data_IF_910863678825
#
_entry.id   IF_910863678825
#
_cell.length_a   1.000
_cell.length_b   1.000
_cell.length_c   1.000
_cell.angle_alpha   90.00
_cell.angle_beta   90.00
_cell.angle_gamma   90.00
#
_symmetry.space_group_name_H-M   'P 1'
#
loop_
_entity.id
_entity.type
_entity.pdbx_description
1 polymer ?
#
# COMPACT_ATOMS: atom_id res chain seq x y z
N UNK A 1 -16.00 5.48 2.41
CA UNK A 1 -14.73 6.11 1.51
C UNK A 1 -13.59 5.44 1.79
N UNK A 2 -12.78 5.41 0.74
CA UNK A 2 -11.11 4.45 1.05
C UNK A 2 -10.47 5.41 2.07
N UNK A 3 -10.32 4.77 3.40
CA UNK A 3 -9.58 5.29 4.49
C UNK A 3 -7.83 5.27 4.11
N UNK A 4 -7.38 5.97 2.93
CA UNK A 4 -5.59 6.02 3.53
C UNK A 4 -5.46 7.41 4.75
N UNK A 5 -4.63 7.11 5.30
CA UNK A 5 -3.89 7.83 6.27
C UNK A 5 -4.18 9.26 6.09
N UNK A 6 -4.40 10.28 6.78
CA UNK A 6 -4.69 11.58 6.65
C UNK A 6 -3.44 12.21 6.11
N UNK A 7 -2.52 12.00 7.18
CA UNK A 7 -0.99 12.57 6.43
C UNK A 7 -0.80 11.87 5.12
N UNK A 8 -1.24 10.57 4.55
CA UNK A 8 -0.77 9.93 3.64
C UNK A 8 -1.47 11.18 2.09
N UNK A 9 -2.85 11.37 2.81
CA UNK A 9 -3.66 11.80 2.13
C UNK A 9 -2.90 13.76 1.24
N UNK A 10 -2.57 14.00 2.45
CA UNK A 10 -1.89 15.26 2.66
C UNK A 10 -0.71 15.66 1.82
N UNK A 11 0.30 14.28 1.95
CA UNK A 11 1.47 14.31 1.09
C UNK A 11 1.28 14.10 -0.03
N UNK A 12 0.32 13.68 -0.85
CA UNK A 12 -0.05 13.25 -2.29
C UNK A 12 -0.82 14.78 -3.22
N UNK A 13 -0.33 15.12 -4.33
CA UNK A 13 -0.57 16.37 -5.01
C UNK A 13 -2.15 15.38 -5.74
N UNK A 14 -2.95 16.49 -5.83
CA UNK A 14 -4.41 15.97 -6.10
C UNK A 14 -4.24 15.59 -7.27
N UNK A 15 -3.81 15.61 -8.16
CA UNK A 15 -3.72 14.79 -9.47
C UNK A 15 -3.47 12.73 -8.87
N UNK A 16 -1.94 12.73 -8.20
CA UNK A 16 -1.90 11.41 -7.58
C UNK A 16 -2.81 10.96 -6.42
N UNK A 17 -3.04 11.50 -5.82
CA UNK A 17 -4.75 11.10 -4.87
C UNK A 17 -6.06 10.71 -5.71
N UNK A 18 -6.66 11.83 -6.61
CA UNK A 18 -7.83 11.58 -7.61
C UNK A 18 -7.25 9.58 -8.07
N UNK A 19 -6.04 9.66 -8.72
CA UNK A 19 -5.66 8.14 -9.41
C UNK A 19 -5.87 7.10 -7.87
N UNK A 20 -5.10 7.05 -6.79
CA UNK A 20 -5.11 6.56 -6.02
C UNK A 20 -6.54 6.28 -5.03
N UNK A 21 -7.56 6.86 -5.01
CA UNK A 21 -9.14 6.74 -5.10
C UNK A 21 -9.69 6.17 -6.18
N UNK A 22 -9.34 6.41 -7.71
CA UNK A 22 -9.93 5.86 -8.66
C UNK A 22 -9.79 4.29 -8.64
N UNK A 23 -8.60 4.29 -8.16
CA UNK A 23 -7.76 2.80 -8.26
C UNK A 23 -8.68 1.74 -7.13
N UNK A 24 -8.62 2.52 -5.87
CA UNK A 24 -9.21 1.76 -4.53
C UNK A 24 -10.67 1.71 -4.46
N UNK A 25 -11.24 2.37 -5.33
CA UNK A 25 -12.79 1.93 -5.65
C UNK A 25 -13.15 1.66 -6.84
N UNK A 26 -12.35 1.10 -8.01
CA UNK A 26 -12.02 -0.14 -8.81
C UNK A 26 -11.96 -1.31 -8.51
N UNK A 27 -13.19 -1.84 -8.17
CA UNK A 27 -13.53 -3.23 -7.87
C UNK A 27 -13.26 -4.42 -8.76
N UNK A 28 -12.99 -3.50 -10.36
CA UNK A 28 -12.84 -4.60 -11.17
C UNK A 28 -11.45 -4.68 -11.19
N UNK A 29 -10.88 -4.43 -10.80
CA UNK A 29 -9.16 -4.65 -11.30
C UNK A 29 -8.37 -5.53 -10.14
N UNK A 30 -7.37 -6.23 -10.48
CA UNK A 30 -6.92 -6.93 -9.66
C UNK A 30 -6.03 -6.97 -8.65
N UNK A 31 -6.11 -7.02 -7.35
CA UNK A 31 -5.44 -6.42 -6.07
C UNK A 31 -3.94 -6.01 -6.52
N UNK A 32 -3.44 -6.90 -7.65
CA UNK A 32 -1.94 -6.54 -7.75
C UNK A 32 -1.87 -6.03 -8.90
N UNK A 33 -2.61 -5.94 -9.93
CA UNK A 33 -2.88 -4.96 -11.00
C UNK A 33 -2.87 -3.28 -10.01
N UNK A 34 -3.91 -3.38 -9.00
CA UNK A 34 -4.50 -2.08 -8.68
C UNK A 34 -3.12 -1.75 -7.17
N UNK A 35 -2.21 -2.78 -7.39
CA UNK A 35 -1.19 -2.04 -6.35
C UNK A 35 -0.26 -1.61 -7.12
N UNK A 36 0.33 -2.31 -8.59
CA UNK A 36 1.59 -1.79 -9.53
C UNK A 36 0.91 -0.07 -9.58
N UNK A 37 -0.81 -0.01 -10.60
CA UNK A 37 -0.83 1.60 -10.61
C UNK A 37 -0.72 2.11 -9.21
N UNK A 38 -0.83 2.23 -8.21
CA UNK A 38 -0.59 2.87 -6.84
C UNK A 38 1.07 2.88 -6.97
N UNK A 39 1.74 1.85 -7.21
CA UNK A 39 2.96 1.91 -7.00
C UNK A 39 4.18 2.62 -8.15
N UNK A 40 3.24 2.82 -9.56
CA UNK A 40 3.59 3.41 -10.62
C UNK A 40 3.58 5.00 -10.24
N UNK A 41 2.59 5.72 -9.70
CA UNK A 41 1.98 6.58 -9.71
C UNK A 41 2.73 7.10 -8.22
N UNK A 42 3.23 6.63 -7.02
CA UNK A 42 4.59 7.03 -5.93
C UNK A 42 5.51 7.07 -6.95
N UNK A 43 6.16 6.30 -7.98
CA UNK A 43 7.65 6.21 -8.45
C UNK A 43 7.07 7.54 -9.50
N UNK A 44 6.32 7.66 -9.87
CA UNK A 44 6.40 9.25 -10.27
C UNK A 44 6.30 10.50 -9.33
N UNK A 45 6.25 10.31 -8.22
CA UNK A 45 6.01 11.47 -6.90
C UNK A 45 7.90 11.92 -6.80
N UNK A 46 7.89 13.28 -6.27
CA UNK A 46 9.63 13.70 -5.93
C UNK A 46 10.09 13.39 -4.76
N UNK A 47 11.28 12.20 -5.04
CA UNK A 47 11.76 11.85 -3.47
C UNK A 47 11.82 11.98 -2.37
N UNK A 48 11.43 13.24 -2.11
CA UNK A 48 10.99 14.19 -0.83
C UNK A 48 9.75 13.39 -0.74
N UNK A 49 8.48 13.15 -1.53
CA UNK A 49 7.09 13.03 -1.23
C UNK A 49 7.73 11.22 -0.66
N UNK A 50 8.29 10.76 -1.85
CA UNK A 50 8.46 9.06 -1.46
C UNK A 50 8.94 9.02 -0.07
N UNK A 51 10.15 9.67 0.23
CA UNK A 51 10.67 9.62 1.78
C UNK A 51 9.83 10.00 2.90
N UNK A 52 9.06 10.97 2.58
CA UNK A 52 7.65 11.03 3.54
C UNK A 52 7.15 9.85 3.79
N UNK A 53 6.22 9.30 2.65
CA UNK A 53 5.91 8.03 2.61
C UNK A 53 5.90 6.53 3.32
N UNK A 54 7.67 6.98 3.07
CA UNK A 54 7.99 5.84 3.99
C UNK A 54 8.36 5.77 5.46
N UNK A 55 8.27 7.36 5.95
CA UNK A 55 7.88 7.66 7.44
C UNK A 55 6.84 6.99 8.15
N UNK A 56 5.72 6.76 7.01
CA UNK A 56 4.34 7.26 7.57
C UNK A 56 4.03 5.54 7.83
N UNK A 57 3.52 5.47 9.26
CA UNK A 57 3.26 3.96 9.74
C UNK A 57 2.47 3.07 8.56
N UNK A 58 2.64 2.00 9.33
CA UNK A 58 2.22 0.66 8.42
C UNK A 58 0.29 0.87 7.97
N UNK A 59 -0.09 0.69 7.00
CA UNK A 59 -1.76 0.83 7.35
C UNK A 59 -1.94 -0.11 8.41
N UNK A 60 -3.47 -0.16 8.76
CA UNK A 60 -4.36 -0.85 9.67
C UNK A 60 -4.28 -2.04 9.30
N UNK A 61 -4.44 -2.45 8.12
CA UNK A 61 -4.30 -3.68 7.26
C UNK A 61 -3.41 -4.79 7.93
N UNK A 62 -1.85 -3.62 7.93
CA UNK A 62 -0.83 -4.19 8.45
C UNK A 62 -1.35 -5.34 9.64
N UNK A 63 -1.45 -4.99 10.79
CA UNK A 63 -1.96 -5.46 11.85
C UNK A 63 -2.36 -6.98 11.45
N UNK A 64 -3.37 -7.12 10.94
CA UNK A 64 -4.24 -8.22 10.25
C UNK A 64 -3.01 -9.42 9.62
N UNK A 65 -1.72 -8.49 9.29
CA UNK A 65 -1.12 -9.91 8.38
C UNK A 65 -0.48 -10.67 9.47
N UNK A 66 -0.24 -11.87 8.88
CA UNK A 66 0.58 -12.73 9.66
C UNK A 66 2.34 -12.29 10.36
N UNK A 67 2.63 -12.57 11.49
CA UNK A 67 3.97 -12.13 12.06
C UNK A 67 5.23 -12.29 11.02
N UNK A 68 5.06 -13.24 10.06
CA UNK A 68 5.94 -13.83 9.00
C UNK A 68 5.71 -12.37 7.61
N UNK A 69 4.88 -12.42 7.73
CA UNK A 69 4.62 -11.43 6.75
C UNK A 69 4.48 -9.86 7.37
N UNK A 70 4.43 -9.42 8.14
CA UNK A 70 5.29 -8.60 8.59
C UNK A 70 6.70 -7.95 8.92
N UNK A 71 7.54 -9.28 9.33
CA UNK A 71 8.49 -8.75 9.46
C UNK A 71 9.22 -9.04 8.17
N UNK A 72 8.65 -10.05 7.03
CA UNK A 72 9.39 -9.21 5.54
C UNK A 72 9.20 -8.21 5.13
N UNK A 73 7.60 -7.30 5.65
CA UNK A 73 8.00 -5.89 4.55
C UNK A 73 8.14 -5.06 5.78
N UNK A 74 8.79 -4.84 7.54
CA UNK A 74 9.63 -4.14 7.99
C UNK A 74 10.83 -4.25 7.37
N UNK A 75 11.58 -5.41 7.33
CA UNK A 75 12.87 -5.64 7.08
C UNK A 75 12.94 -4.69 5.53
N UNK A 76 11.91 -4.59 4.63
CA UNK A 76 11.50 -4.21 3.45
C UNK A 76 11.67 -3.04 3.79
N UNK A 77 11.46 -2.41 4.73
CA UNK A 77 10.64 -0.85 5.07
C UNK A 77 12.21 -0.46 5.78
N UNK A 78 12.75 -0.98 6.70
CA UNK A 78 13.72 -0.51 7.44
C UNK A 78 15.12 -0.67 6.67
N UNK A 79 14.94 -1.27 5.64
CA UNK A 79 16.33 -1.53 4.80
C UNK A 79 16.57 -0.13 4.08
N UNK A 80 17.43 0.21 4.37
CA UNK A 80 18.00 1.97 3.76
C UNK A 80 19.08 1.79 2.35
N UNK A 81 19.47 0.30 2.02
CA UNK A 81 20.23 -0.01 0.75
C UNK A 81 19.64 -0.22 -0.20
N UNK A 82 18.16 -0.19 -0.46
CA UNK A 82 16.99 -0.44 -1.32
C UNK A 82 16.43 0.79 -1.75
N UNK A 83 16.45 1.34 -3.23
CA UNK A 83 15.59 2.22 -3.96
C UNK A 83 14.08 1.75 -3.34
N UNK A 84 13.36 2.64 -3.11
CA UNK A 84 11.66 3.30 -3.17
C UNK A 84 11.08 2.59 -4.44
N UNK A 85 11.31 1.77 -5.38
CA UNK A 85 11.75 1.51 -6.46
C UNK A 85 11.53 0.17 -5.91
N UNK A 86 12.59 -0.66 -5.60
CA UNK A 86 12.99 -2.06 -5.43
C UNK A 86 12.30 -2.47 -3.88
N UNK A 87 11.70 -1.44 -2.81
CA UNK A 87 10.98 -1.56 -1.96
C UNK A 87 9.43 -1.71 -2.50
N UNK A 88 8.90 -0.90 -3.33
CA UNK A 88 8.09 -1.46 -3.49
C UNK A 88 7.60 -3.07 -4.94
N UNK A 89 8.84 -3.44 -5.77
CA UNK A 89 8.97 -4.68 -5.58
C UNK A 89 8.91 -5.40 -4.70
N UNK A 90 9.89 -5.71 -3.96
CA UNK A 90 9.41 -6.49 -2.72
C UNK A 90 8.53 -7.19 -2.05
N UNK A 91 7.75 -5.57 -1.73
CA UNK A 91 6.26 -5.79 -1.12
C UNK A 91 5.33 -6.26 -2.35
N UNK A 92 5.70 -6.05 -3.49
CA UNK A 92 4.56 -6.74 -4.18
C UNK A 92 4.87 -8.48 -4.11
N UNK A 93 6.28 -8.84 -4.33
CA UNK A 93 6.85 -10.01 -4.02
C UNK A 93 5.89 -10.71 -3.20
N UNK A 94 6.12 -10.10 -1.93
CA UNK A 94 6.04 -10.30 -0.69
C UNK A 94 4.13 -10.72 -0.56
N UNK A 95 3.37 -9.86 -0.63
CA UNK A 95 1.70 -9.75 -1.30
C UNK A 95 1.66 -10.79 -2.56
N UNK A 96 2.24 -11.25 -3.40
CA UNK A 96 1.96 -12.27 -4.22
C UNK A 96 2.28 -13.54 -3.74
N UNK A 97 3.40 -13.48 -3.31
CA UNK A 97 3.53 -14.91 -2.39
C UNK A 97 2.30 -15.21 -1.38
N UNK A 98 1.75 -14.19 -0.61
CA UNK A 98 0.85 -14.89 0.19
C UNK A 98 -0.72 -15.47 -0.52
N UNK A 99 -1.25 -16.39 0.32
CA UNK A 99 -2.07 -17.24 0.04
C UNK A 99 -3.47 -16.50 -0.57
N UNK A 100 -4.29 -17.47 -1.06
CA UNK A 100 -5.63 -16.42 -1.49
C UNK A 100 -6.38 -16.60 -0.24
N UNK A 101 -6.45 -17.26 0.94
CA UNK A 101 -7.10 -16.93 2.21
C UNK A 101 -6.22 -15.74 3.05
N UNK A 102 -5.56 -15.49 2.87
CA UNK A 102 -4.81 -14.18 3.35
C UNK A 102 -4.91 -13.11 2.79
N UNK A 103 -4.98 -12.89 1.34
CA UNK A 103 -5.48 -12.09 0.66
C UNK A 103 -7.14 -11.47 0.63
N UNK A 104 -7.90 -12.92 0.90
CA UNK A 104 -9.57 -12.85 0.86
C UNK A 104 -9.80 -12.08 2.54
N UNK A 105 -8.63 -12.46 3.55
CA UNK A 105 -9.09 -11.19 4.82
C UNK A 105 -8.30 -9.95 4.98
N UNK A 106 -7.50 -9.67 3.93
CA UNK A 106 -7.01 -8.65 3.95
C UNK A 106 -7.69 -6.96 3.16
N UNK A 107 -8.56 -8.08 2.10
CA UNK A 107 -9.77 -7.71 1.09
C UNK A 107 -10.78 -7.41 2.55
N UNK A 108 -11.80 -8.70 2.65
CA UNK A 108 -12.62 -8.02 3.78
C UNK A 108 -12.10 -7.11 4.75
N UNK A 109 -10.91 -7.22 5.36
CA UNK A 109 -10.64 -6.02 6.51
C UNK A 109 -10.27 -4.89 5.59
N UNK A 110 -10.12 -4.23 4.51
CA UNK A 110 -9.74 -3.27 3.93
C UNK A 110 -11.47 -2.41 3.61
N UNK A 111 -12.17 -4.04 3.59
CA UNK A 111 -13.39 -3.36 3.16
C UNK A 111 -14.36 -2.58 4.32
N UNK A 112 -13.84 -3.67 5.27
CA UNK A 112 -14.38 -3.37 6.72
C UNK A 112 -13.81 -1.89 7.25
N UNK A 113 -13.08 -1.87 7.24
CA UNK A 113 -12.01 -0.47 7.15
C UNK A 113 -13.17 0.83 6.01
N UNK A 114 -13.96 0.61 4.96
CA UNK A 114 -14.61 1.22 4.43
C UNK A 114 -16.03 1.65 4.80
N UNK A 115 -16.18 0.41 5.48
CA UNK A 115 -17.83 1.10 5.85
C UNK A 115 -17.74 1.13 7.82
N UNK A 116 -16.84 1.10 8.27
CA UNK A 116 -16.63 1.78 9.47
C UNK A 116 -17.09 3.39 9.90
N UNK A 117 -18.06 3.56 10.99
CA UNK A 117 -18.15 5.01 10.98
C UNK A 117 -17.79 5.59 12.30
#
# INVERSE_FOLDING_TARGET
MATFHPEFIALLPPDALEKFKALHTDDSIDSMARFDKMVEVLLSLPADIQAKIEALPPPPTHEILPEEFKTKLDAIRTNKGISFKDKCTKYREVIASMPEDLRAKIREAAKKQQIGK
#
